data_IF_703164296267
#
_entry.id   IF_703164296267
#
_cell.length_a   1.000
_cell.length_b   1.000
_cell.length_c   1.000
_cell.angle_alpha   90.00
_cell.angle_beta   90.00
_cell.angle_gamma   90.00
#
_symmetry.space_group_name_H-M   'P 1'
#
loop_
_entity.id
_entity.type
_entity.pdbx_description
1 polymer ?
#
# COMPACT_ATOMS: atom_id res chain seq x y z
N UNK A 1 22.54 4.05 0.40
CA UNK A 1 22.64 5.72 0.16
C UNK A 1 23.84 6.64 1.51
N UNK A 2 24.75 7.32 1.14
CA UNK A 2 25.44 7.29 2.49
C UNK A 2 24.76 8.79 2.82
N UNK A 3 24.85 9.00 3.92
CA UNK A 3 24.43 10.22 4.59
C UNK A 3 25.05 10.64 5.28
N UNK A 4 26.33 11.78 4.88
CA UNK A 4 27.23 12.00 5.12
C UNK A 4 27.40 13.87 5.67
N UNK A 5 26.36 14.59 5.08
CA UNK A 5 25.60 15.70 5.70
C UNK A 5 24.75 15.80 6.66
N UNK A 6 25.28 17.11 8.07
CA UNK A 6 24.61 16.90 8.73
C UNK A 6 23.08 18.03 8.43
N UNK A 7 22.13 18.11 8.88
CA UNK A 7 21.20 19.29 8.65
C UNK A 7 20.81 19.84 10.26
N UNK A 8 20.65 21.02 10.73
CA UNK A 8 20.71 21.46 11.50
C UNK A 8 19.61 22.41 11.51
N UNK A 9 18.44 22.63 12.44
CA UNK A 9 17.50 23.51 12.47
C UNK A 9 16.70 23.44 14.12
N UNK A 10 16.39 24.84 14.40
CA UNK A 10 15.45 24.94 15.61
C UNK A 10 14.51 25.13 15.25
N UNK A 11 13.36 24.71 16.20
CA UNK A 11 12.29 24.43 16.48
C UNK A 11 11.78 24.10 18.23
N UNK A 12 10.30 24.39 18.07
CA UNK A 12 10.03 24.05 19.60
C UNK A 12 10.04 23.00 19.91
N UNK A 13 10.08 22.52 21.70
CA UNK A 13 10.51 20.72 21.72
C UNK A 13 9.15 19.93 21.14
N UNK A 14 7.69 20.96 21.44
CA UNK A 14 6.61 20.28 21.18
C UNK A 14 6.81 19.71 19.55
N UNK A 15 6.65 20.60 18.66
CA UNK A 15 7.00 20.41 17.26
C UNK A 15 8.13 18.97 16.93
N UNK A 16 9.39 19.31 17.76
CA UNK A 16 10.14 17.95 17.71
C UNK A 16 9.59 16.38 17.64
N UNK A 17 8.67 16.60 19.06
CA UNK A 17 7.77 15.50 19.79
C UNK A 17 6.71 15.10 18.21
N UNK A 18 5.56 15.82 18.01
CA UNK A 18 5.01 16.14 17.12
C UNK A 18 5.38 15.21 15.65
N UNK A 19 6.63 15.47 15.57
CA UNK A 19 7.43 15.28 13.88
C UNK A 19 7.63 13.49 14.06
N UNK A 20 8.23 13.26 15.48
CA UNK A 20 9.08 12.46 16.07
C UNK A 20 7.29 11.16 15.86
N UNK A 21 6.29 11.44 16.52
CA UNK A 21 5.60 10.32 16.29
C UNK A 21 4.75 10.72 15.17
N UNK A 22 5.05 11.42 14.19
CA UNK A 22 4.39 11.30 12.77
C UNK A 22 5.23 10.35 11.77
N UNK A 23 6.66 10.66 12.25
CA UNK A 23 7.81 9.63 11.63
C UNK A 23 7.72 8.38 11.80
N UNK A 24 7.33 8.31 13.19
CA UNK A 24 6.80 6.38 13.63
C UNK A 24 5.69 6.00 13.11
N UNK A 25 4.77 6.73 13.16
CA UNK A 25 3.00 6.23 11.84
C UNK A 25 3.69 6.27 10.82
N UNK A 26 4.78 6.93 10.24
CA UNK A 26 5.11 6.60 8.82
C UNK A 26 5.83 5.59 8.36
N UNK A 27 6.36 4.77 9.67
CA UNK A 27 7.56 3.60 9.82
C UNK A 27 9.11 4.42 8.89
N UNK A 28 9.10 5.50 9.51
CA UNK A 28 10.07 5.85 8.60
C UNK A 28 11.07 6.58 9.96
N UNK A 29 12.08 6.47 9.64
CA UNK A 29 13.39 7.47 10.45
C UNK A 29 13.02 8.89 10.66
N UNK A 30 12.78 9.41 11.64
CA UNK A 30 12.89 11.25 11.82
C UNK A 30 13.34 12.05 10.24
N UNK A 31 15.36 11.03 10.56
CA UNK A 31 15.69 12.04 9.19
C UNK A 31 15.18 11.58 7.58
N UNK A 32 14.93 10.13 7.48
CA UNK A 32 14.09 10.03 6.46
C UNK A 32 12.49 10.75 5.72
N UNK A 33 11.82 10.59 7.22
CA UNK A 33 10.73 11.63 7.32
C UNK A 33 10.93 13.03 7.03
N UNK A 34 11.61 13.78 7.46
CA UNK A 34 11.63 14.77 7.31
C UNK A 34 12.37 15.34 6.10
N UNK A 35 13.40 14.90 5.37
CA UNK A 35 13.62 14.84 4.41
C UNK A 35 12.76 14.39 3.24
N UNK A 36 11.61 13.56 3.13
CA UNK A 36 11.00 13.45 2.27
C UNK A 36 9.91 14.29 2.58
N UNK A 37 9.21 15.04 3.84
CA UNK A 37 8.79 16.57 3.43
C UNK A 37 9.25 17.41 2.78
N UNK A 38 10.53 17.54 3.32
CA UNK A 38 11.20 18.77 2.63
C UNK A 38 11.52 18.70 1.09
N UNK A 39 11.16 17.29 0.82
CA UNK A 39 11.74 17.07 -1.00
C UNK A 39 10.11 17.04 -1.57
N UNK A 40 9.14 17.54 -0.70
CA UNK A 40 7.76 17.18 -1.29
C UNK A 40 7.31 15.78 -1.20
N UNK A 41 8.12 14.96 -1.01
CA UNK A 41 7.58 13.50 -1.13
C UNK A 41 6.54 13.14 -0.52
N UNK A 42 5.11 12.15 -0.96
CA UNK A 42 4.41 12.07 -0.42
C UNK A 42 4.57 10.58 0.90
N UNK A 43 4.30 11.48 1.74
CA UNK A 43 4.08 10.25 2.81
C UNK A 43 3.08 9.70 3.14
N UNK A 44 2.58 8.80 2.89
CA UNK A 44 1.61 8.25 2.67
C UNK A 44 1.56 6.21 3.05
N UNK A 45 0.94 6.06 4.38
CA UNK A 45 0.64 4.80 5.53
C UNK A 45 -0.66 4.18 4.37
N UNK A 46 -1.07 3.12 3.95
CA UNK A 46 -2.01 2.38 3.81
C UNK A 46 -1.94 0.67 4.90
N UNK A 47 -2.44 1.38 6.09
CA UNK A 47 -2.95 0.10 6.70
C UNK A 47 -4.03 -0.91 6.01
N UNK A 48 -3.63 -2.31 6.55
CA UNK A 48 -4.53 -3.15 5.76
C UNK A 48 -4.42 -3.73 4.10
N UNK A 49 -3.49 -2.90 4.11
CA UNK A 49 -3.08 -3.74 2.65
C UNK A 49 -2.39 -5.03 2.57
N UNK A 50 -2.13 -5.69 3.49
CA UNK A 50 -1.00 -6.44 3.73
C UNK A 50 -2.31 -7.67 3.81
N UNK A 51 -3.52 -7.28 4.89
CA UNK A 51 -4.80 -8.08 4.55
C UNK A 51 -5.32 -8.63 3.44
N UNK A 52 -5.28 -7.28 2.29
CA UNK A 52 -6.03 -7.45 1.19
C UNK A 52 -5.08 -7.93 0.30
N UNK A 53 -3.66 -8.17 0.19
CA UNK A 53 -2.80 -8.84 -0.41
C UNK A 53 -3.06 -10.73 0.50
N UNK A 54 -3.70 -10.51 1.65
CA UNK A 54 -3.50 -12.45 2.14
C UNK A 54 -5.02 -12.88 1.48
N UNK A 55 -5.92 -12.04 1.54
CA UNK A 55 -7.23 -12.52 0.82
C UNK A 55 -7.42 -12.65 -0.60
N UNK A 56 -6.48 -11.60 -1.27
CA UNK A 56 -6.24 -11.79 -2.74
C UNK A 56 -5.41 -12.90 -3.39
N UNK A 57 -4.27 -13.34 -2.60
CA UNK A 57 -3.84 -14.60 -2.51
C UNK A 57 -4.36 -16.03 -2.15
N UNK A 58 -5.60 -15.76 -1.50
CA UNK A 58 -6.37 -16.64 -1.11
C UNK A 58 -7.55 -17.37 -2.40
N UNK A 59 -8.05 -15.65 -2.64
CA UNK A 59 -9.20 -16.02 -4.11
C UNK A 59 -8.41 -16.41 -5.24
N UNK A 60 -6.81 -16.52 -5.57
CA UNK A 60 -6.28 -16.79 -6.65
C UNK A 60 -6.07 -17.94 -6.67
N UNK A 61 -5.92 -18.57 -4.68
CA UNK A 61 -5.50 -20.74 -5.23
C UNK A 61 -7.00 -21.05 -4.97
N UNK A 62 -8.26 -20.25 -5.14
CA UNK A 62 -9.53 -20.67 -5.32
C UNK A 62 -9.74 -20.81 -7.15
N UNK A 63 -9.26 -19.98 -7.44
CA UNK A 63 -9.24 -19.85 -9.16
C UNK A 63 -8.54 -20.90 -9.77
N UNK A 64 -6.79 -21.17 -9.15
CA UNK A 64 -5.91 -22.37 -9.79
C UNK A 64 -7.43 -23.71 -9.30
N UNK A 65 -7.78 -24.06 -8.40
CA UNK A 65 -8.53 -25.10 -7.97
C UNK A 65 -9.74 -25.47 -9.04
N UNK A 66 -10.30 -24.25 -9.21
CA UNK A 66 -11.38 -24.46 -10.21
C UNK A 66 -11.10 -24.10 -11.77
N UNK A 67 -9.58 -23.59 -12.10
CA UNK A 67 -9.10 -24.08 -13.38
C UNK A 67 -8.66 -25.25 -13.66
N UNK A 68 -8.12 -25.66 -12.63
CA UNK A 68 -7.74 -27.21 -12.60
C UNK A 68 -8.54 -28.17 -12.82
N UNK A 69 -9.83 -28.00 -11.90
CA UNK A 69 -10.82 -28.56 -11.83
C UNK A 69 -11.85 -28.65 -13.26
N UNK A 70 -11.45 -28.12 -14.19
CA UNK A 70 -12.35 -27.34 -15.23
C UNK A 70 -11.53 -27.88 -16.42
N UNK A 71 -9.61 -27.98 -16.28
CA UNK A 71 -9.28 -28.73 -17.03
C UNK A 71 -9.03 -30.02 -17.06
N UNK A 72 -9.64 -30.56 -16.23
CA UNK A 72 -10.08 -32.13 -15.66
C UNK A 72 -11.36 -32.81 -16.32
N UNK A 73 -11.82 -31.68 -17.15
CA UNK A 73 -13.81 -32.18 -17.60
C UNK A 73 -14.56 -32.02 -16.26
N UNK A 74 -14.31 -31.84 -15.04
CA UNK A 74 -14.76 -32.28 -13.96
C UNK A 74 -15.92 -30.79 -14.03
N UNK A 75 -15.29 -29.87 -14.14
CA UNK A 75 -16.46 -28.50 -14.21
C UNK A 75 -16.33 -27.92 -15.79
N UNK A 76 -17.97 -27.95 -15.93
CA UNK A 76 -17.88 -27.05 -17.78
C UNK A 76 -17.91 -25.83 -17.82
N UNK A 77 -19.09 -24.99 -16.94
CA UNK A 77 -19.37 -23.28 -16.71
C UNK A 77 -18.66 -23.28 -15.70
N UNK A 78 -17.92 -22.08 -15.45
CA UNK A 78 -17.65 -21.23 -14.49
C UNK A 78 -17.75 -19.87 -14.86
N UNK A 79 -19.01 -19.45 -14.42
CA UNK A 79 -19.47 -17.92 -14.00
C UNK A 79 -18.25 -17.25 -13.00
N UNK A 80 -17.44 -16.19 -13.60
CA UNK A 80 -16.56 -15.45 -13.02
C UNK A 80 -16.58 -14.18 -13.15
N UNK A 81 -17.52 -13.58 -14.00
CA UNK A 81 -18.26 -12.22 -14.50
C UNK A 81 -18.20 -11.30 -12.65
N UNK A 82 -19.02 -12.21 -11.51
CA UNK A 82 -19.00 -11.08 -10.74
C UNK A 82 -17.58 -11.01 -10.36
N UNK A 83 -16.41 -11.88 -9.90
CA UNK A 83 -14.94 -11.91 -9.83
C UNK A 83 -14.55 -10.51 -10.64
N UNK A 84 -14.49 -10.88 -12.02
CA UNK A 84 -14.04 -9.96 -12.48
C UNK A 84 -14.41 -8.56 -12.42
N UNK A 85 -15.74 -8.05 -12.07
CA UNK A 85 -15.57 -7.25 -11.70
C UNK A 85 -15.63 -6.22 -10.41
N UNK A 86 -15.92 -7.12 -9.12
CA UNK A 86 -15.18 -7.00 -8.49
C UNK A 86 -13.67 -6.32 -8.04
N UNK A 87 -12.45 -7.32 -8.99
CA UNK A 87 -11.39 -7.23 -9.04
C UNK A 87 -10.91 -5.93 -10.01
N UNK A 88 -11.62 -5.58 -10.96
CA UNK A 88 -11.97 -4.23 -11.66
C UNK A 88 -11.84 -2.95 -10.62
N UNK A 89 -12.98 -2.94 -9.62
CA UNK A 89 -13.52 -2.07 -9.13
C UNK A 89 -11.96 -1.61 -7.55
N UNK A 90 -11.60 -3.02 -7.02
CA UNK A 90 -10.48 -2.96 -6.69
C UNK A 90 -8.92 -2.67 -7.18
N UNK A 91 -9.08 -2.81 -8.37
CA UNK A 91 -8.07 -2.31 -9.34
C UNK A 91 -7.99 -0.43 -8.81
N UNK A 92 -9.58 -0.40 -9.64
CA UNK A 92 -10.17 1.24 -9.53
C UNK A 92 -9.48 1.77 -8.15
N UNK A 93 -9.99 1.04 -6.47
CA UNK A 93 -9.42 1.64 -5.92
C UNK A 93 -8.03 1.99 -5.19
N UNK A 94 -7.21 1.09 -5.85
CA UNK A 94 -5.89 1.46 -5.52
C UNK A 94 -5.20 2.18 -6.58
N UNK A 95 -5.88 2.27 -7.59
CA UNK A 95 -5.15 3.21 -8.57
C UNK A 95 -5.10 4.75 -7.93
N UNK A 96 -6.66 4.85 -7.77
CA UNK A 96 -7.01 6.43 -6.92
C UNK A 96 -6.18 6.48 -5.45
N UNK A 97 -5.90 5.78 -5.14
CA UNK A 97 -4.40 5.67 -4.16
C UNK A 97 -3.46 6.43 -4.68
N UNK A 98 -3.12 5.99 -5.19
CA UNK A 98 -1.21 5.53 -6.18
C UNK A 98 -1.70 7.09 -6.67
N UNK A 99 -2.91 7.44 -7.12
CA UNK A 99 -2.78 9.19 -8.25
C UNK A 99 -2.96 9.99 -6.89
N UNK A 100 -3.24 9.56 -5.71
CA UNK A 100 -4.07 10.66 -4.88
C UNK A 100 -3.06 11.97 -4.45
N UNK A 101 -2.55 12.74 -5.19
CA UNK A 101 -1.52 13.73 -5.38
C UNK A 101 -2.59 14.86 -4.09
N UNK A 102 -2.57 14.72 -2.64
CA UNK A 102 -2.45 16.03 -1.94
C UNK A 102 -1.67 16.56 -1.92
N UNK A 103 -1.81 17.83 -2.00
CA UNK A 103 -1.18 19.48 -2.32
C UNK A 103 0.13 19.19 -0.75
#
# INVERSE_FOLDING_TARGET
MKKDVKFSTRMASTDREAIKELAKQSGMSMSDYVTACCLGKQVVVIDGLKEVLKELKSIGRNLNQLVTLAHMGRVTVIDLESVCRAFSELCGAVRMILERKRW
#
